data_IF_239864530974
#
_entry.id   IF_239864530974
#
_cell.length_a   1.000
_cell.length_b   1.000
_cell.length_c   1.000
_cell.angle_alpha   90.00
_cell.angle_beta   90.00
_cell.angle_gamma   90.00
#
_symmetry.space_group_name_H-M   'P 1'
#
loop_
_entity.id
_entity.type
_entity.pdbx_description
1 polymer ?
#
# COMPACT_ATOMS: atom_id res chain seq x y z
N UNK A 1 9.88 -25.34 -23.24
CA UNK A 1 8.98 -25.38 -22.63
C UNK A 1 8.06 -24.34 -22.79
N UNK A 2 6.68 -24.60 -22.96
CA UNK A 2 5.83 -23.34 -23.72
C UNK A 2 5.93 -22.63 -22.01
N UNK A 3 6.26 -21.07 -22.63
CA UNK A 3 5.66 -20.42 -21.24
C UNK A 3 4.61 -20.31 -20.87
N UNK A 4 4.06 -20.86 -18.96
CA UNK A 4 2.50 -20.82 -18.94
C UNK A 4 1.62 -19.88 -19.37
N UNK A 5 0.87 -20.00 -20.45
CA UNK A 5 -0.24 -19.32 -21.21
C UNK A 5 -0.64 -18.04 -20.08
N UNK A 6 0.06 -17.19 -20.24
CA UNK A 6 -0.32 -15.70 -19.28
C UNK A 6 -1.91 -15.34 -19.59
N UNK A 7 -2.70 -15.78 -18.94
CA UNK A 7 -4.56 -15.51 -18.66
C UNK A 7 -4.74 -13.76 -18.94
N UNK A 8 -4.21 -13.50 -19.38
CA UNK A 8 -3.82 -11.55 -19.69
C UNK A 8 -5.42 -10.72 -19.30
N UNK A 9 -6.37 -11.30 -20.04
CA UNK A 9 -7.59 -10.90 -19.79
C UNK A 9 -8.02 -11.28 -18.28
N UNK A 10 -7.91 -12.17 -17.81
CA UNK A 10 -8.42 -12.96 -16.66
C UNK A 10 -7.83 -12.00 -15.71
N UNK A 11 -6.29 -12.00 -15.79
CA UNK A 11 -5.64 -11.03 -14.85
C UNK A 11 -6.34 -9.42 -14.44
N UNK A 12 -6.83 -8.75 -16.06
CA UNK A 12 -6.79 -7.13 -15.99
C UNK A 12 -8.11 -7.51 -15.45
N UNK A 13 -9.12 -8.44 -15.64
CA UNK A 13 -10.60 -8.44 -15.03
C UNK A 13 -10.21 -8.98 -13.96
N UNK A 14 -9.62 -9.43 -13.36
CA UNK A 14 -8.88 -9.40 -11.75
C UNK A 14 -8.60 -8.42 -11.17
N UNK A 15 -7.34 -7.80 -11.44
CA UNK A 15 -7.01 -6.65 -11.00
C UNK A 15 -8.14 -5.75 -10.96
N UNK A 16 -8.82 -5.16 -12.12
CA UNK A 16 -9.37 -3.98 -12.14
C UNK A 16 -10.85 -4.50 -10.81
N UNK A 17 -11.30 -5.44 -10.55
CA UNK A 17 -12.09 -6.10 -9.68
C UNK A 17 -11.57 -5.41 -8.34
N UNK A 18 -10.63 -5.82 -7.69
CA UNK A 18 -9.48 -5.62 -7.20
C UNK A 18 -9.40 -4.66 -6.52
N UNK A 19 -8.94 -3.36 -7.55
CA UNK A 19 -8.68 -2.13 -7.81
C UNK A 19 -10.02 -1.15 -7.48
N UNK A 20 -10.77 -1.62 -7.76
CA UNK A 20 -12.26 -0.94 -7.77
C UNK A 20 -13.10 -1.50 -6.48
N UNK A 21 -13.06 -2.56 -6.10
CA UNK A 21 -13.57 -3.23 -5.02
C UNK A 21 -12.99 -3.05 -3.52
N UNK A 22 -11.54 -2.78 -3.27
CA UNK A 22 -10.60 -3.02 -2.65
C UNK A 22 -9.62 -1.59 -2.56
N UNK A 23 -9.25 -1.50 -3.27
CA UNK A 23 -7.84 -0.60 -3.37
C UNK A 23 -8.29 0.77 -3.32
N UNK A 24 -9.39 1.14 -4.20
CA UNK A 24 -9.79 2.94 -4.08
C UNK A 24 -10.66 3.07 -2.65
N UNK A 25 -11.50 2.11 -2.05
CA UNK A 25 -11.75 2.40 -0.98
C UNK A 25 -10.82 2.64 0.41
N UNK A 26 -9.55 1.59 -0.02
CA UNK A 26 -8.63 1.78 1.08
C UNK A 26 -8.26 2.89 1.36
N UNK A 27 -7.74 3.23 -0.25
CA UNK A 27 -7.03 4.75 -0.32
C UNK A 27 -7.52 6.18 -0.25
N UNK A 28 -8.83 5.78 -0.21
CA UNK A 28 -10.12 7.14 0.46
C UNK A 28 -9.95 6.89 2.03
N UNK A 29 -9.68 5.53 2.81
CA UNK A 29 -9.53 5.77 4.46
C UNK A 29 -8.26 6.07 4.31
N UNK A 30 -7.35 6.17 3.52
CA UNK A 30 -5.79 6.32 4.27
C UNK A 30 -5.45 7.86 3.81
N UNK A 31 -6.10 8.25 2.78
CA UNK A 31 -6.16 9.73 2.40
C UNK A 31 -6.67 10.36 3.69
N UNK A 32 -7.44 10.10 4.17
CA UNK A 32 -7.85 10.88 6.02
C UNK A 32 -7.09 11.02 6.73
N UNK A 33 -5.82 9.89 6.32
CA UNK A 33 -4.47 9.92 7.88
C UNK A 33 -3.74 11.12 7.75
N UNK A 34 -3.55 11.81 8.39
CA UNK A 34 -2.55 13.23 8.17
C UNK A 34 -1.19 12.41 8.45
N UNK A 35 -0.82 11.41 8.38
CA UNK A 35 0.56 10.81 8.73
C UNK A 35 1.86 11.66 8.03
N UNK A 36 2.20 13.11 8.55
CA UNK A 36 3.49 13.37 7.73
C UNK A 36 4.73 12.49 8.00
N UNK A 37 5.56 12.36 6.72
CA UNK A 37 7.05 12.67 7.31
C UNK A 37 7.71 12.41 8.29
N UNK A 38 8.46 12.35 8.84
CA UNK A 38 9.38 12.61 10.03
C UNK A 38 10.19 13.77 10.30
N UNK A 39 10.84 14.43 8.63
CA UNK A 39 10.70 15.69 8.62
C UNK A 39 10.04 17.08 8.33
N UNK A 40 8.82 16.43 8.53
CA UNK A 40 7.41 17.63 9.15
C UNK A 40 6.56 17.93 10.30
N UNK A 41 7.03 16.66 11.07
CA UNK A 41 5.92 16.23 12.09
C UNK A 41 7.10 15.93 13.48
N UNK A 42 7.16 16.66 14.14
CA UNK A 42 8.29 16.43 15.57
C UNK A 42 7.21 15.71 16.19
N UNK A 43 6.33 15.11 16.26
CA UNK A 43 5.48 14.12 17.03
C UNK A 43 5.06 12.65 16.30
N UNK A 44 6.00 12.74 14.73
CA UNK A 44 5.55 11.43 14.15
C UNK A 44 5.41 10.18 14.92
N UNK A 45 6.75 9.89 15.88
CA UNK A 45 6.16 8.96 16.68
C UNK A 45 5.64 8.92 17.91
N UNK A 46 4.86 10.13 17.75
CA UNK A 46 3.95 9.69 19.35
C UNK A 46 2.19 10.02 18.90
N UNK A 47 2.34 10.72 18.10
CA UNK A 47 1.05 11.47 17.49
C UNK A 47 -0.29 10.42 16.94
N UNK A 48 0.64 8.91 16.57
CA UNK A 48 -0.03 7.50 15.95
C UNK A 48 -0.80 7.19 14.85
N UNK A 49 -0.22 8.75 14.06
CA UNK A 49 -0.41 8.73 12.42
C UNK A 49 0.38 7.76 11.78
N UNK A 50 1.22 7.43 11.77
CA UNK A 50 2.41 6.34 11.13
C UNK A 50 1.38 5.24 11.57
N UNK A 51 1.69 4.91 12.52
CA UNK A 51 1.21 3.40 13.29
C UNK A 51 -0.43 3.59 12.82
N UNK A 52 -1.45 4.29 12.55
CA UNK A 52 -2.56 3.95 12.06
C UNK A 52 -2.41 3.78 10.89
N UNK A 53 -1.84 4.42 9.65
CA UNK A 53 -1.89 4.61 8.29
C UNK A 53 -0.85 3.01 7.92
N UNK A 54 -0.14 2.36 8.44
CA UNK A 54 0.50 1.11 8.61
C UNK A 54 -0.04 0.18 9.15
N UNK A 55 -0.88 0.36 10.00
CA UNK A 55 -1.69 -1.09 10.67
C UNK A 55 -3.07 -1.19 9.60
N UNK A 56 -3.26 0.52 8.76
CA UNK A 56 -4.41 -0.11 7.11
C UNK A 56 -4.24 -0.67 6.50
N UNK A 57 -2.65 -0.51 6.10
CA UNK A 57 -2.51 -1.20 4.88
C UNK A 57 -1.84 -2.28 5.32
N UNK A 58 -1.55 -3.21 6.46
CA UNK A 58 -1.33 -4.44 7.10
C UNK A 58 -2.38 -5.21 6.72
N UNK A 59 -3.70 -4.98 7.21
CA UNK A 59 -4.92 -5.58 7.35
C UNK A 59 -5.20 -5.80 5.83
N UNK A 60 -5.35 -4.97 5.18
CA UNK A 60 -5.19 -4.93 3.65
C UNK A 60 -4.70 -5.78 2.89
N UNK A 61 -3.12 -6.47 3.60
CA UNK A 61 -2.44 -7.15 2.76
C UNK A 61 -2.65 -8.59 3.44
N UNK A 62 -3.01 -8.75 4.09
CA UNK A 62 -3.50 -9.96 5.15
C UNK A 62 -4.77 -10.60 4.89
N UNK A 63 -5.82 -9.28 4.40
CA UNK A 63 -6.58 -10.18 3.61
C UNK A 63 -6.66 -10.67 2.84
N UNK A 64 -5.63 -10.28 1.86
CA UNK A 64 -5.20 -11.26 0.29
C UNK A 64 -5.20 -12.69 0.21
N UNK A 65 -4.94 -12.92 1.51
CA UNK A 65 -4.41 -15.09 1.29
C UNK A 65 -3.55 -14.99 0.51
N UNK A 66 -1.95 -14.72 0.14
CA UNK A 66 -1.22 -15.21 -0.48
C UNK A 66 -1.07 -16.22 0.45
N UNK A 67 -0.87 -17.86 -0.43
CA UNK A 67 -0.19 -18.76 0.29
C UNK A 67 1.61 -18.83 0.68
N UNK A 68 2.09 -19.05 1.60
CA UNK A 68 3.11 -18.95 2.10
C UNK A 68 3.57 -17.71 2.84
N UNK A 69 2.91 -16.23 2.33
CA UNK A 69 2.99 -15.08 2.49
C UNK A 69 3.66 -14.70 4.12
N UNK A 70 4.83 -14.27 4.35
CA UNK A 70 5.10 -13.51 5.68
C UNK A 70 4.98 -11.72 5.54
N UNK A 71 4.38 -11.59 6.80
CA UNK A 71 4.15 -10.09 6.72
C UNK A 71 4.39 -9.71 8.18
N UNK A 72 5.63 -8.78 8.42
CA UNK A 72 6.22 -8.78 9.95
C UNK A 72 6.00 -6.65 9.35
N UNK A 73 5.20 -6.40 10.88
CA UNK A 73 5.24 -5.26 10.75
C UNK A 73 6.50 -4.79 11.76
N UNK A 74 7.56 -4.20 11.59
CA UNK A 74 8.98 -3.68 11.90
C UNK A 74 8.54 -2.67 12.48
N UNK A 75 9.08 -2.03 14.08
CA UNK A 75 8.82 -1.22 14.89
C UNK A 75 9.94 -1.75 15.69
N UNK A 76 11.18 -0.24 15.53
CA UNK A 76 12.06 -0.27 16.42
C UNK A 76 12.34 1.36 16.76
N UNK A 77 12.51 1.19 18.06
CA UNK A 77 12.99 2.47 19.14
C UNK A 77 13.36 4.04 18.32
N UNK A 78 12.76 4.63 18.33
CA UNK A 78 13.19 6.39 17.34
C UNK A 78 12.14 5.56 16.26
N UNK A 79 11.94 5.08 15.69
CA UNK A 79 11.68 4.72 13.93
C UNK A 79 10.33 5.07 13.65
N UNK A 80 10.30 4.87 12.24
CA UNK A 80 8.88 5.04 11.76
C UNK A 80 8.52 3.20 11.34
N UNK A 81 7.09 2.85 11.34
CA UNK A 81 7.29 1.49 11.19
C UNK A 81 7.83 1.13 9.81
N UNK A 82 8.07 0.05 9.76
CA UNK A 82 8.34 -0.85 8.66
C UNK A 82 7.43 -2.12 8.51
N UNK A 83 6.95 -2.22 7.41
CA UNK A 83 6.36 -3.16 6.92
C UNK A 83 6.40 -4.00 5.45
N UNK A 84 6.84 -5.01 5.85
CA UNK A 84 7.83 -6.21 5.61
C UNK A 84 6.90 -7.31 5.30
N UNK A 85 7.64 -7.36 3.76
CA UNK A 85 6.44 -8.91 3.45
C UNK A 85 7.34 -10.00 2.18
N UNK A 86 7.07 -10.97 2.35
CA UNK A 86 7.82 -11.83 1.93
C UNK A 86 6.94 -12.90 1.07
N UNK A 87 6.97 -12.75 0.29
CA UNK A 87 6.08 -13.90 -0.65
C UNK A 87 7.19 -15.10 -1.54
N UNK A 88 7.20 -16.58 -0.90
CA UNK A 88 7.69 -17.13 -1.51
C UNK A 88 7.36 -18.02 -2.61
N UNK A 89 8.25 -18.21 -3.47
CA UNK A 89 8.79 -18.62 -5.59
C UNK A 89 7.22 -19.69 -5.26
N UNK A 90 6.40 -19.98 -6.19
CA UNK A 90 5.60 -20.82 -6.34
C UNK A 90 6.06 -22.16 -6.28
N UNK A 91 6.00 -23.05 -6.02
CA UNK A 91 6.60 -24.82 -5.59
C UNK A 91 7.03 -25.03 -7.03
N UNK A 92 6.81 -24.42 -8.71
CA UNK A 92 7.15 -24.86 -9.91
C UNK A 92 8.71 -23.65 -9.81
N UNK A 93 8.88 -22.38 -9.72
CA UNK A 93 9.57 -21.57 -9.53
C UNK A 93 11.20 -22.54 -9.43
N UNK A 94 11.65 -22.29 -10.64
CA UNK A 94 14.02 -22.45 -9.86
C UNK A 94 14.01 -21.12 -9.68
N UNK A 95 14.33 -20.64 -8.25
CA UNK A 95 15.11 -19.71 -7.71
C UNK A 95 16.21 -19.37 -8.00
N UNK A 96 17.04 -20.63 -8.56
CA UNK A 96 18.19 -20.14 -9.30
C UNK A 96 18.56 -19.44 -10.46
N UNK A 97 17.56 -19.50 -11.49
CA UNK A 97 16.97 -19.19 -12.76
C UNK A 97 16.27 -17.65 -12.85
N UNK A 98 15.63 -17.42 -12.11
CA UNK A 98 14.28 -16.64 -11.65
C UNK A 98 14.91 -15.69 -10.98
N UNK A 99 15.71 -15.56 -9.43
CA UNK A 99 15.90 -14.91 -8.87
C UNK A 99 14.88 -14.40 -7.60
N UNK A 100 15.18 -13.01 -7.18
CA UNK A 100 14.23 -12.47 -6.39
C UNK A 100 14.30 -11.10 -6.81
N UNK A 101 12.75 -10.76 -6.34
CA UNK A 101 12.27 -9.26 -6.96
C UNK A 101 11.69 -8.67 -5.83
N UNK A 102 12.44 -7.19 -5.50
CA UNK A 102 12.22 -6.52 -4.22
C UNK A 102 10.94 -5.22 -4.84
N UNK A 103 10.16 -5.54 -4.46
CA UNK A 103 8.80 -3.82 -4.60
C UNK A 103 9.10 -3.22 -3.29
N UNK A 104 9.16 -1.86 -3.61
CA UNK A 104 9.29 -0.96 -2.85
C UNK A 104 8.52 0.63 -2.52
N UNK A 105 8.06 0.81 -2.02
CA UNK A 105 6.91 2.02 -2.03
C UNK A 105 7.06 2.83 -0.31
N UNK A 106 6.65 3.97 -0.01
CA UNK A 106 6.62 4.42 1.21
C UNK A 106 5.23 5.15 1.44
N UNK A 107 4.09 5.34 2.31
CA UNK A 107 3.22 5.81 2.77
C UNK A 107 3.03 7.02 3.87
N UNK A 108 3.79 7.69 3.91
CA UNK A 108 3.85 8.99 4.85
C UNK A 108 4.07 10.20 3.40
N UNK A 109 3.06 10.97 4.05
CA UNK A 109 2.76 11.86 3.34
C UNK A 109 3.54 13.30 3.70
N UNK A 110 3.86 14.06 2.69
CA UNK A 110 4.49 15.39 2.23
C UNK A 110 3.13 16.05 3.28
N UNK A 111 3.36 17.45 3.86
CA UNK A 111 2.42 18.64 4.37
C UNK A 111 1.69 18.96 3.26
N UNK A 112 0.48 19.54 3.77
CA UNK A 112 -0.81 20.24 2.47
C UNK A 112 -0.38 21.41 1.80
N UNK A 113 -0.41 21.24 0.66
CA UNK A 113 -0.24 22.53 0.03
C UNK A 113 -1.00 23.76 -0.18
N UNK A 114 -0.96 25.01 0.46
CA UNK A 114 -2.29 26.04 -0.09
C UNK A 114 -3.04 25.53 -1.93
N UNK A 115 -4.01 26.45 -1.60
CA UNK A 115 -4.50 26.41 -2.73
C UNK A 115 -5.38 25.26 -3.61
N UNK A 116 -6.12 24.19 -2.88
CA UNK A 116 -6.67 23.24 -3.17
C UNK A 116 -7.85 24.08 -3.42
N UNK A 117 -8.74 23.58 -4.60
CA UNK A 117 -10.40 23.84 -4.93
C UNK A 117 -11.13 23.43 -3.30
N UNK A 118 -12.31 24.58 -3.40
CA UNK A 118 -13.42 24.39 -2.71
C UNK A 118 -14.07 23.17 -2.33
N UNK A 119 -13.90 22.67 -3.49
CA UNK A 119 -14.60 20.96 -3.02
C UNK A 119 -13.62 19.76 -2.98
N UNK A 120 -12.20 20.47 -3.06
CA UNK A 120 -11.38 19.06 -2.64
C UNK A 120 -10.32 19.55 -0.71
N UNK A 121 -9.89 18.79 -0.52
CA UNK A 121 -8.14 19.05 0.45
C UNK A 121 -7.86 17.78 0.38
N UNK A 122 -6.56 18.21 1.48
CA UNK A 122 -5.82 17.24 1.27
C UNK A 122 -5.62 15.65 2.20
N UNK A 123 -6.92 15.50 3.04
CA UNK A 123 -7.51 14.71 4.09
C UNK A 123 -9.22 14.21 3.87
N UNK A 124 -9.16 15.35 2.35
CA UNK A 124 -10.86 14.77 2.29
C UNK A 124 -10.66 14.03 0.64
N UNK A 125 -10.20 12.79 0.86
CA UNK A 125 -10.62 11.89 -0.28
C UNK A 125 -12.24 11.96 -1.25
N UNK A 126 -12.13 13.16 -2.54
CA UNK A 126 -12.63 12.84 -3.70
C UNK A 126 -12.65 12.04 -4.60
N UNK A 127 -13.34 11.46 -5.69
CA UNK A 127 -13.58 10.65 -6.57
C UNK A 127 -14.17 11.51 -7.53
N UNK A 128 -13.65 12.15 -8.50
CA UNK A 128 -14.45 13.09 -9.60
C UNK A 128 -13.54 12.79 -11.04
N UNK A 129 -14.32 12.16 -11.91
CA UNK A 129 -14.17 12.03 -13.31
C UNK A 129 -13.09 11.09 -13.47
N UNK A 130 -13.43 9.94 -12.91
CA UNK A 130 -12.39 8.91 -12.54
C UNK A 130 -10.80 9.22 -12.27
N UNK A 131 -10.64 10.19 -11.06
CA UNK A 131 -9.81 10.46 -10.18
C UNK A 131 -9.68 10.55 -9.16
N UNK A 132 -9.22 9.92 -8.20
CA UNK A 132 -9.31 9.95 -6.67
C UNK A 132 -7.97 11.21 -6.49
N UNK A 133 -8.65 12.43 -5.71
CA UNK A 133 -7.77 13.22 -5.01
C UNK A 133 -7.89 13.29 -3.55
#
# INVERSE_FOLDING_TARGET
VMAPNFAKEGISKYVNGKWNGECIPLLEEYIKIPNLSPYFDEEVLTNGHQDKAMELLRKWVENQSIPGVTIDLIQEQGRTPLLFIEIPASESANLQENGTVLLYGHMDKQPPFEGWRDDLGPYKPVIKDGKLY
#
